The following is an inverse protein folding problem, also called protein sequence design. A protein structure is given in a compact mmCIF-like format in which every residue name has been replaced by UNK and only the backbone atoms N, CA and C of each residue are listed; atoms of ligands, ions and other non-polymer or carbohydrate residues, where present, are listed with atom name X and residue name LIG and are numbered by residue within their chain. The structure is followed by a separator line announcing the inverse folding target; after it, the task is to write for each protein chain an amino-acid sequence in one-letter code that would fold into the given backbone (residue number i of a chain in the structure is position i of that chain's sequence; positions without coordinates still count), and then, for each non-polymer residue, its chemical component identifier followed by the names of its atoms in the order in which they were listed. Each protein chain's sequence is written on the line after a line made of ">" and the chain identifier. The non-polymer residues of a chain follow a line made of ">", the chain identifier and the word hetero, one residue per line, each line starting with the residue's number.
data_IF_142018031512
#
_entry.id   IF_142018031512
#
_cell.length_a   1.000
_cell.length_b   1.000
_cell.length_c   1.000
_cell.angle_alpha   90.00
_cell.angle_beta   90.00
_cell.angle_gamma   90.00
#
_symmetry.space_group_name_H-M   'P 1'
#
loop_
_entity.id
_entity.type
_entity.pdbx_description
1 polymer ?
#
# COMPACT_ATOMS: atom_id res chain seq x y z
N UNK A 1 -16.83 3.36 14.64
CA UNK A 1 -15.71 2.25 14.34
C UNK A 1 -14.77 2.79 15.23
N UNK A 2 -14.11 1.51 16.73
CA UNK A 2 -13.03 1.82 17.45
C UNK A 2 -12.07 2.04 17.04
N UNK A 3 -11.61 3.45 17.88
CA UNK A 3 -10.20 3.64 18.05
C UNK A 3 -9.10 3.46 18.92
N UNK A 4 -8.15 2.05 18.30
CA UNK A 4 -7.40 1.81 19.31
C UNK A 4 -6.09 2.84 20.26
N UNK A 5 -6.18 2.79 21.29
CA UNK A 5 -5.46 3.56 22.65
C UNK A 5 -4.11 2.85 22.91
N UNK A 6 -4.26 1.92 22.79
CA UNK A 6 -2.87 1.02 23.09
C UNK A 6 -2.30 -0.16 21.87
N UNK A 7 -1.01 0.45 21.31
CA UNK A 7 -1.19 -0.73 20.15
C UNK A 7 0.57 -1.07 20.64
N UNK A 8 0.65 -1.88 21.63
CA UNK A 8 1.54 -2.59 22.17
C UNK A 8 1.94 -4.28 21.53
N UNK A 9 0.54 -4.87 21.12
CA UNK A 9 0.66 -6.12 20.85
C UNK A 9 -0.50 -6.79 19.81
N UNK A 10 -0.10 -7.19 18.63
CA UNK A 10 -1.38 -7.37 17.62
C UNK A 10 -2.22 -8.80 18.39
N UNK A 11 -1.40 -9.68 18.51
CA UNK A 11 -1.58 -11.29 18.87
C UNK A 11 -1.60 -11.35 20.40
N UNK A 12 -2.14 -12.16 21.06
CA UNK A 12 -1.72 -12.76 22.15
C UNK A 12 -0.29 -13.52 22.17
N UNK A 13 -0.08 -14.55 23.22
CA UNK A 13 1.17 -15.47 23.25
C UNK A 13 1.17 -16.51 22.34
N UNK A 14 -0.02 -16.93 22.40
CA UNK A 14 -0.47 -18.30 21.52
C UNK A 14 -1.17 -18.13 19.88
N UNK A 15 -0.50 -16.70 19.62
CA UNK A 15 -1.13 -16.15 18.48
C UNK A 15 -2.54 -16.06 18.06
N UNK A 16 -3.13 -16.15 19.22
CA UNK A 16 -5.12 -15.61 18.70
C UNK A 16 -4.88 -14.10 18.23
N UNK A 17 -5.37 -13.15 17.53
CA UNK A 17 -5.86 -11.86 17.48
C UNK A 17 -5.97 -11.70 19.04
N UNK A 18 -5.14 -10.39 19.43
CA UNK A 18 -5.78 -9.57 20.65
C UNK A 18 -7.15 -8.95 20.56
N UNK A 19 -8.02 -9.26 20.98
CA UNK A 19 -9.24 -8.32 21.13
C UNK A 19 -9.12 -6.60 21.36
N UNK A 20 -8.32 -6.44 21.92
CA UNK A 20 -8.18 -4.94 22.33
C UNK A 20 -7.08 -4.16 21.10
N UNK A 21 -6.81 -5.16 20.25
CA UNK A 21 -6.08 -4.54 19.30
C UNK A 21 -6.97 -4.63 18.04
N UNK A 22 -8.34 -4.66 18.29
CA UNK A 22 -8.90 -4.70 16.76
C UNK A 22 -9.94 -3.14 16.85
N UNK A 23 -9.73 -2.38 15.86
CA UNK A 23 -10.17 -1.48 15.35
C UNK A 23 -8.96 -0.85 14.92
N UNK A 24 -8.90 0.82 14.61
CA UNK A 24 -8.06 1.49 14.05
C UNK A 24 -7.34 2.37 14.94
N UNK A 25 -5.70 2.69 14.40
CA UNK A 25 -5.15 3.99 15.45
C UNK A 25 -4.06 4.48 14.48
N UNK A 26 -3.53 5.52 14.73
CA UNK A 26 -2.49 6.69 14.27
C UNK A 26 -1.35 6.31 14.66
N UNK A 27 -1.07 5.07 15.38
CA UNK A 27 0.15 4.54 15.41
C UNK A 27 0.22 2.70 15.67
N UNK A 28 1.23 2.32 14.51
CA UNK A 28 1.98 1.05 14.30
C UNK A 28 1.71 0.99 15.56
N UNK A 29 1.52 -1.09 15.67
CA UNK A 29 1.85 -1.84 16.83
C UNK A 29 3.41 -1.96 16.82
N UNK A 30 3.60 -2.12 18.36
CA UNK A 30 5.05 -2.28 18.55
C UNK A 30 5.59 -3.35 18.23
N UNK A 31 4.72 -4.45 18.56
CA UNK A 31 5.18 -6.16 18.16
C UNK A 31 3.49 -6.50 17.24
N UNK A 32 3.95 -7.02 16.15
CA UNK A 32 3.03 -7.56 15.22
C UNK A 32 3.36 -9.19 15.16
N UNK A 33 3.89 -9.69 15.57
CA UNK A 33 4.24 -11.12 15.68
C UNK A 33 3.24 -11.92 15.86
N UNK A 34 2.89 -12.77 14.77
CA UNK A 34 1.89 -13.84 14.43
C UNK A 34 2.48 -15.49 15.06
N UNK A 35 2.09 -15.90 15.74
CA UNK A 35 3.00 -17.11 15.98
C UNK A 35 1.86 -18.26 15.70
N UNK A 36 2.09 -18.28 14.70
CA UNK A 36 0.92 -19.14 13.19
C UNK A 36 2.27 -20.23 12.64
N UNK A 37 1.93 -20.94 12.21
CA UNK A 37 2.45 -21.58 10.95
C UNK A 37 2.40 -20.93 9.74
N UNK A 38 4.01 -20.75 8.94
CA UNK A 38 4.26 -19.74 8.28
C UNK A 38 3.94 -19.50 7.22
N UNK A 39 2.93 -21.23 6.64
CA UNK A 39 2.04 -21.19 5.56
C UNK A 39 1.12 -20.65 5.38
N UNK A 40 0.16 -20.52 6.56
CA UNK A 40 -1.17 -19.60 6.69
C UNK A 40 -0.89 -18.22 7.28
N UNK A 41 0.06 -17.19 7.36
CA UNK A 41 0.88 -16.32 7.64
C UNK A 41 0.85 -16.11 6.83
N UNK A 42 0.97 -14.80 6.43
CA UNK A 42 0.93 -13.73 4.98
C UNK A 42 1.07 -12.50 5.10
N UNK A 43 2.48 -12.04 4.81
CA UNK A 43 3.08 -10.39 5.28
C UNK A 43 3.24 -10.29 3.66
N UNK A 44 3.33 -8.62 4.34
CA UNK A 44 3.78 -7.86 2.98
C UNK A 44 4.05 -6.70 3.33
N UNK A 45 5.32 -5.76 2.46
CA UNK A 45 5.60 -4.52 2.93
C UNK A 45 5.82 -4.40 1.45
N UNK A 46 4.92 -2.71 0.97
CA UNK A 46 5.11 -2.32 0.02
C UNK A 46 5.53 -0.70 -0.19
N UNK A 47 6.61 -0.13 -1.36
CA UNK A 47 6.60 1.14 -0.78
C UNK A 47 6.61 1.55 -2.43
N UNK A 48 6.28 2.68 -2.75
CA UNK A 48 5.26 3.37 -4.03
C UNK A 48 5.91 5.21 -3.64
N UNK A 49 6.81 5.29 -4.71
CA UNK A 49 7.24 6.69 -4.63
C UNK A 49 6.47 7.04 -6.39
N UNK A 50 6.01 8.32 -6.08
CA UNK A 50 4.83 9.16 -7.01
C UNK A 50 5.35 10.54 -7.15
N UNK A 51 6.06 10.95 -7.89
CA UNK A 51 5.86 12.44 -8.19
C UNK A 51 5.14 12.67 -9.21
N UNK A 52 5.58 14.00 -10.29
CA UNK A 52 5.09 14.65 -11.59
C UNK A 52 5.39 13.65 -12.72
N UNK A 53 7.11 13.34 -12.55
CA UNK A 53 7.62 12.58 -13.98
C UNK A 53 7.25 11.09 -13.68
N UNK A 54 7.34 10.55 -12.40
CA UNK A 54 7.23 8.79 -12.68
C UNK A 54 6.40 8.56 -11.10
N UNK A 55 5.78 7.13 -11.52
CA UNK A 55 5.47 6.03 -10.67
C UNK A 55 6.10 5.28 -10.39
N UNK A 56 6.75 5.04 -9.45
CA UNK A 56 7.80 3.51 -8.80
C UNK A 56 6.91 2.72 -8.00
N UNK A 57 6.55 1.23 -8.10
CA UNK A 57 5.83 0.54 -6.97
C UNK A 57 6.51 -1.11 -6.67
N UNK A 58 7.01 -0.97 -5.78
CA UNK A 58 8.05 -1.99 -5.40
C UNK A 58 7.38 -2.80 -3.86
N UNK A 59 6.78 -3.89 -4.14
CA UNK A 59 6.75 -4.69 -3.33
C UNK A 59 7.33 -6.08 -2.76
N UNK A 60 7.52 -6.63 -1.76
CA UNK A 60 7.56 -7.66 -1.07
C UNK A 60 6.48 -8.51 -0.40
N UNK A 61 5.94 -9.77 -0.98
CA UNK A 61 5.04 -10.60 -0.25
C UNK A 61 5.73 -12.14 0.12
N UNK A 62 5.31 -12.61 1.50
CA UNK A 62 6.01 -13.45 1.92
C UNK A 62 4.37 -14.19 2.18
N UNK A 63 4.37 -15.32 1.70
CA UNK A 63 3.10 -16.19 1.14
C UNK A 63 3.24 -17.74 2.35
N UNK A 64 4.84 -17.49 2.55
CA UNK A 64 4.96 -18.81 3.33
C UNK A 64 5.74 -19.84 3.15
N UNK A 65 5.20 -20.07 1.65
CA UNK A 65 5.57 -21.10 1.04
C UNK A 65 6.42 -20.64 -0.23
N UNK A 66 6.02 -19.37 -0.62
CA UNK A 66 6.75 -18.31 -1.67
C UNK A 66 6.87 -17.28 -1.28
N UNK A 67 7.83 -16.35 -1.81
CA UNK A 67 8.29 -15.04 -1.69
C UNK A 67 8.04 -14.63 -3.03
N UNK A 68 7.79 -13.60 -3.69
CA UNK A 68 7.16 -12.62 -4.72
C UNK A 68 7.59 -11.03 -4.45
N UNK A 69 8.96 -11.01 -5.20
CA UNK A 69 9.51 -9.44 -5.53
C UNK A 69 8.23 -8.87 -6.54
N UNK A 70 7.80 -7.43 -6.30
CA UNK A 70 6.95 -7.28 -7.46
C UNK A 70 7.23 -5.57 -7.80
N UNK A 71 7.88 -5.06 -9.15
CA UNK A 71 8.21 -4.13 -9.28
C UNK A 71 7.21 -3.21 -10.58
N UNK A 72 6.89 -2.19 -10.86
CA UNK A 72 6.10 -1.58 -11.96
C UNK A 72 6.60 -0.03 -11.90
N UNK A 73 6.95 0.47 -12.65
CA UNK A 73 7.48 1.78 -13.25
C UNK A 73 6.78 2.55 -13.85
N UNK A 74 6.47 3.38 -13.90
CA UNK A 74 5.99 4.33 -15.06
C UNK A 74 6.12 5.61 -15.57
N UNK A 75 6.94 5.99 -16.33
CA UNK A 75 7.43 7.20 -16.79
C UNK A 75 6.55 7.53 -17.82
N UNK A 76 5.99 8.86 -16.74
CA UNK A 76 4.80 10.31 -16.78
C UNK A 76 4.97 10.44 -18.00
N UNK A 77 6.50 11.53 -18.36
CA UNK A 77 6.35 11.88 -19.50
C UNK A 77 6.65 11.68 -20.79
N UNK A 78 7.12 10.28 -21.11
CA UNK A 78 7.61 9.25 -22.10
C UNK A 78 7.35 7.88 -21.97
N UNK A 79 5.86 7.59 -20.79
CA UNK A 79 4.98 6.66 -21.36
C UNK A 79 5.82 5.13 -21.43
N UNK A 80 6.75 5.10 -21.01
CA UNK A 80 7.87 4.21 -20.73
C UNK A 80 7.16 2.90 -18.99
N UNK A 81 6.81 2.18 -19.35
CA UNK A 81 6.16 1.20 -18.77
C UNK A 81 7.45 0.05 -18.28
N UNK A 82 7.93 -0.15 -17.25
CA UNK A 82 8.99 -1.44 -16.65
C UNK A 82 8.07 -2.20 -15.45
N UNK A 83 8.01 -3.62 -15.78
CA UNK A 83 7.41 -4.19 -14.64
C UNK A 83 8.25 -5.52 -14.82
N UNK A 84 8.92 -5.97 -13.47
CA UNK A 84 9.53 -6.95 -12.89
C UNK A 84 9.12 -7.48 -11.79
N UNK A 85 8.88 -8.86 -12.11
CA UNK A 85 7.98 -10.29 -10.63
C UNK A 85 9.78 -11.31 -11.13
N UNK A 86 9.72 -11.35 -9.48
CA UNK A 86 10.05 -12.64 -9.24
C UNK A 86 9.45 -13.54 -8.16
N UNK A 87 10.02 -14.85 -8.59
CA UNK A 87 9.15 -15.62 -7.53
C UNK A 87 10.40 -16.59 -6.89
N UNK A 88 10.55 -16.36 -5.44
CA UNK A 88 12.27 -17.21 -4.34
C UNK A 88 10.97 -18.64 -3.89
N UNK A 89 11.26 -19.42 -3.92
CA UNK A 89 10.75 -20.82 -3.26
C UNK A 89 11.16 -20.34 -1.73
N UNK A 90 10.55 -21.88 -0.75
CA UNK A 90 10.82 -21.30 0.86
C UNK A 90 12.18 -21.28 1.28
N UNK A 91 13.37 -22.21 0.30
CA UNK A 91 14.74 -22.20 0.63
C UNK A 91 15.31 -20.88 0.46
N UNK A 92 15.07 -20.44 -0.82
CA UNK A 92 15.50 -19.30 -0.58
C UNK A 92 14.58 -17.55 -0.54
N UNK A 93 13.78 -18.21 0.25
CA UNK A 93 13.00 -16.62 0.58
C UNK A 93 13.35 -15.27 0.74
N UNK A 94 12.88 -14.51 0.77
CA UNK A 94 13.25 -13.26 1.64
C UNK A 94 12.26 -13.00 2.75
N UNK A 95 12.99 -13.13 3.72
CA UNK A 95 12.05 -13.37 5.16
C UNK A 95 12.04 -11.85 5.52
N UNK A 96 10.50 -11.83 5.42
CA UNK A 96 9.95 -10.68 6.21
C UNK A 96 9.50 -10.90 7.62
N UNK A 97 10.45 -9.68 9.00
CA UNK A 97 9.51 -10.03 10.28
C UNK A 97 8.16 -9.31 9.87
N UNK A 98 7.70 -10.24 10.66
CA UNK A 98 6.15 -9.84 11.65
C UNK A 98 6.39 -8.43 12.02
N UNK A 99 7.44 -7.61 12.40
CA UNK A 99 7.55 -6.38 12.81
C UNK A 99 7.95 -5.08 12.18
N UNK A 100 7.14 -4.33 11.88
CA UNK A 100 7.26 -3.45 11.00
C UNK A 100 8.81 -2.73 10.74
N UNK A 101 9.05 -2.39 11.74
CA UNK A 101 10.33 -2.08 12.13
C UNK A 101 12.09 -3.06 11.99
N UNK A 102 11.43 -3.83 10.60
CA UNK A 102 12.37 -4.79 10.35
C UNK A 102 13.19 -4.42 9.63
N UNK A 103 14.36 -5.03 9.44
CA UNK A 103 15.41 -5.44 8.44
C UNK A 103 15.21 -5.93 7.83
N UNK A 104 15.32 -5.92 6.47
CA UNK A 104 15.28 -6.64 4.87
C UNK A 104 16.29 -6.59 4.38
N UNK A 105 17.11 -7.63 4.28
CA UNK A 105 18.31 -8.12 3.00
C UNK A 105 17.88 -9.20 2.52
N UNK A 106 18.31 -8.79 1.31
CA UNK A 106 18.25 -10.45 0.15
C UNK A 106 19.02 -9.97 -1.04
N UNK A 107 20.01 -11.11 -0.94
CA UNK A 107 20.98 -10.78 -2.18
C UNK A 107 20.87 -12.43 -3.46
N UNK A 108 21.08 -12.23 -4.01
CA UNK A 108 20.88 -12.99 -5.17
C UNK A 108 21.04 -12.70 -6.58
N UNK A 109 22.56 -13.00 -7.27
CA UNK A 109 23.48 -12.74 -8.44
C UNK A 109 23.18 -11.20 -8.68
N UNK A 110 22.56 -10.75 -9.51
CA UNK A 110 22.41 -9.59 -9.60
C UNK A 110 21.30 -8.37 -9.00
N UNK A 111 20.94 -8.88 -8.02
CA UNK A 111 19.59 -8.21 -7.13
C UNK A 111 20.56 -8.66 -5.83
N UNK A 112 19.85 -7.43 -5.28
CA UNK A 112 20.25 -7.21 -3.75
C UNK A 112 18.91 -6.00 -3.22
N UNK A 113 18.58 -6.28 -2.29
CA UNK A 113 17.71 -6.01 -1.88
C UNK A 113 17.67 -5.54 -0.27
N UNK A 114 18.29 -4.01 0.26
CA UNK A 114 18.75 -3.76 1.74
C UNK A 114 17.60 -2.64 2.20
N UNK A 115 16.69 -2.92 3.42
CA UNK A 115 15.60 -2.10 3.51
C UNK A 115 15.79 -2.04 5.30
N UNK A 116 16.55 -0.85 5.69
CA UNK A 116 17.13 -0.58 6.82
C UNK A 116 16.08 0.46 7.66
N UNK A 117 15.21 0.32 8.81
CA UNK A 117 14.55 1.23 9.34
C UNK A 117 15.28 1.74 10.52
N UNK A 118 15.28 3.42 10.93
CA UNK A 118 15.26 3.44 12.06
C UNK A 118 14.13 4.69 12.38
N UNK A 119 14.25 5.16 13.66
CA UNK A 119 13.36 5.64 14.38
C UNK A 119 12.15 6.68 13.14
N UNK A 120 13.26 7.74 12.39
CA UNK A 120 12.76 8.96 12.06
C UNK A 120 12.58 8.69 9.98
N UNK A 121 13.47 7.30 10.15
CA UNK A 121 13.42 7.29 8.57
C UNK A 121 14.05 5.73 8.03
N UNK A 122 13.95 5.80 6.61
CA UNK A 122 13.83 4.34 6.22
C UNK A 122 14.83 4.42 5.20
N UNK A 123 15.89 3.65 4.92
CA UNK A 123 17.05 3.64 4.08
C UNK A 123 16.31 2.23 3.21
N UNK A 124 16.48 2.77 1.99
CA UNK A 124 16.00 1.89 0.33
C UNK A 124 16.90 1.43 -0.07
N UNK A 125 17.79 0.38 -0.24
CA UNK A 125 18.48 0.51 -1.62
C UNK A 125 18.05 -0.85 -1.90
N UNK A 126 18.15 -0.85 -3.54
CA UNK A 126 17.42 -2.42 -4.15
C UNK A 126 18.29 -1.60 -5.61
N UNK A 127 19.27 -3.10 -6.24
CA UNK A 127 19.86 -3.27 -7.45
C UNK A 127 18.99 -4.51 -7.96
N UNK A 128 18.31 -4.48 -9.23
CA UNK A 128 17.81 -5.14 -10.04
C UNK A 128 18.04 -5.29 -11.28
N UNK A 129 19.04 -6.19 -11.93
CA UNK A 129 19.34 -6.28 -13.07
C UNK A 129 20.21 -4.70 -13.31
N UNK A 130 19.11 -3.97 -14.62
CA UNK A 130 19.59 -2.60 -15.13
C UNK A 130 19.08 -1.45 -14.35
N UNK A 131 18.27 -2.03 -13.18
CA UNK A 131 17.54 -0.86 -11.65
C UNK A 131 18.61 -0.55 -10.98
N UNK A 132 18.92 0.48 -10.20
CA UNK A 132 19.27 1.18 -9.51
C UNK A 132 18.47 1.96 -8.09
N UNK A 133 18.23 1.44 -7.07
CA UNK A 133 17.40 2.36 -6.29
C UNK A 133 18.26 3.00 -5.12
N UNK A 134 18.40 3.97 -4.75
CA UNK A 134 18.93 4.78 -2.98
C UNK A 134 18.07 5.25 -2.71
N UNK A 135 17.05 5.12 -1.75
CA UNK A 135 16.46 5.88 -1.32
C UNK A 135 16.02 6.31 -0.17
N UNK A 136 16.71 7.61 0.65
CA UNK A 136 15.99 7.90 2.31
C UNK A 136 14.22 8.27 2.08
N UNK A 137 13.66 7.61 2.92
CA UNK A 137 12.19 7.90 3.05
C UNK A 137 11.41 8.71 4.60
N UNK A 138 11.51 9.61 4.95
CA UNK A 138 11.08 9.84 6.19
C UNK A 138 9.86 9.65 6.76
N UNK A 139 9.98 9.66 8.45
CA UNK A 139 8.61 8.90 8.27
C UNK A 139 7.92 10.25 9.27
N UNK A 140 6.91 9.99 9.37
CA UNK A 140 5.72 10.71 9.85
C UNK A 140 5.80 10.11 11.06
N UNK A 141 4.56 10.91 12.11
CA UNK A 141 4.20 10.98 13.21
C UNK A 141 2.98 9.74 13.05
N UNK A 142 2.53 10.11 12.42
CA UNK A 142 0.89 9.62 12.18
C UNK A 142 0.67 8.26 10.71
N UNK A 143 0.12 7.30 10.83
CA UNK A 143 0.05 6.17 9.67
C UNK A 143 -1.41 5.98 10.15
N UNK A 144 -2.04 5.29 9.02
CA UNK A 144 -3.25 4.58 9.31
C UNK A 144 -2.78 3.05 9.74
N UNK A 145 -3.41 2.51 10.99
CA UNK A 145 -3.39 1.42 11.07
C UNK A 145 -4.58 0.94 11.47
N UNK A 146 -4.89 -0.36 11.30
CA UNK A 146 -6.21 -0.91 11.12
C UNK A 146 -6.11 -2.34 11.24
N UNK A 147 -6.68 -2.62 12.05
CA UNK A 147 -7.20 -4.29 12.17
C UNK A 147 -8.37 -4.26 12.11
N UNK A 148 -8.98 -5.38 11.42
CA UNK A 148 -9.92 -6.14 10.91
C UNK A 148 -10.17 -8.32 11.56
N UNK A 149 -10.76 -8.62 12.14
CA UNK A 149 -10.88 -9.75 12.04
C UNK A 149 -12.37 -9.83 11.23
N UNK A 150 -11.89 -10.77 10.34
CA UNK A 150 -13.06 -11.46 9.22
C UNK A 150 -14.03 -12.53 10.25
N UNK A 151 -13.32 -13.36 10.85
CA UNK A 151 -13.75 -14.50 11.86
C UNK A 151 -12.87 -14.35 12.63
N UNK A 152 -12.82 -15.81 13.41
CA UNK A 152 -11.94 -16.18 14.93
C UNK A 152 -10.84 -16.47 14.52
N UNK A 153 -10.37 -17.09 13.19
CA UNK A 153 -9.08 -17.49 12.65
C UNK A 153 -8.13 -16.20 11.99
N UNK A 154 -9.27 -15.47 11.06
CA UNK A 154 -8.98 -14.91 10.09
C UNK A 154 -8.96 -13.58 10.22
N UNK A 155 -8.13 -12.48 10.40
CA UNK A 155 -7.29 -11.45 10.47
C UNK A 155 -6.65 -10.69 9.13
N UNK A 156 -6.55 -9.07 9.36
CA UNK A 156 -5.86 -8.54 8.73
C UNK A 156 -5.47 -7.22 9.77
N UNK A 157 -3.69 -7.26 9.62
CA UNK A 157 -3.51 -5.97 9.86
C UNK A 157 -2.84 -5.00 9.51
N UNK A 158 -3.24 -4.27 8.95
CA UNK A 158 -2.31 -2.82 8.05
C UNK A 158 -2.13 -1.66 8.50
N UNK A 159 -0.46 -0.96 7.82
CA UNK A 159 -0.01 0.22 8.92
C UNK A 159 0.11 1.01 7.46
N UNK A 160 0.05 1.94 6.99
CA UNK A 160 -0.08 2.67 6.13
C UNK A 160 0.02 4.51 6.56
N UNK A 161 1.46 4.33 5.37
CA UNK A 161 2.09 5.46 5.88
C UNK A 161 2.22 6.64 4.51
N UNK A 162 1.92 7.67 4.78
CA UNK A 162 1.17 8.66 3.24
C UNK A 162 1.90 9.77 2.83
N UNK A 163 2.12 10.25 1.77
CA UNK A 163 3.20 11.38 1.35
C UNK A 163 4.63 11.82 2.39
N UNK A 164 5.31 10.52 2.82
CA UNK A 164 6.66 10.80 3.17
C UNK A 164 7.45 11.31 2.19
N UNK A 165 8.20 12.41 2.46
CA UNK A 165 9.39 12.86 1.97
C UNK A 165 10.21 11.61 1.97
N UNK A 166 10.84 11.98 0.36
CA UNK A 166 11.86 10.73 0.29
C UNK A 166 12.60 11.73 -0.35
N UNK A 167 14.04 10.97 -0.64
CA UNK A 167 15.02 11.82 -0.91
C UNK A 167 15.71 10.66 -1.46
N UNK A 168 16.89 11.09 -2.66
CA UNK A 168 17.97 9.88 -3.08
C UNK A 168 17.81 9.76 -4.74
N UNK A 169 17.91 8.85 -5.53
CA UNK A 169 17.77 8.36 -6.86
C UNK A 169 17.37 7.13 -7.26
N UNK A 170 16.55 6.87 -8.35
CA UNK A 170 16.07 5.67 -8.80
C UNK A 170 17.08 5.49 -10.18
N UNK A 171 17.92 4.85 -11.15
CA UNK A 171 18.46 4.47 -12.49
C UNK A 171 17.69 3.64 -12.89
N UNK A 172 17.28 3.72 -14.13
CA UNK A 172 15.85 2.67 -14.86
C UNK A 172 16.03 3.00 -16.24
N UNK A 173 16.39 2.07 -16.95
CA UNK A 173 16.77 2.17 -18.71
C UNK A 173 17.57 3.41 -19.01
N UNK A 174 18.57 3.46 -18.43
CA UNK A 174 19.96 4.27 -18.73
C UNK A 174 19.43 5.98 -18.20
N UNK A 175 18.57 6.04 -17.24
CA UNK A 175 17.55 7.11 -17.12
C UNK A 175 18.20 7.44 -15.63
N UNK A 176 18.20 8.60 -15.13
CA UNK A 176 18.29 8.82 -13.75
C UNK A 176 16.84 9.80 -13.36
N UNK A 177 16.02 9.18 -12.10
CA UNK A 177 15.22 10.18 -11.26
C UNK A 177 15.71 10.42 -10.36
N UNK A 178 15.34 12.00 -9.93
CA UNK A 178 15.58 12.14 -8.64
C UNK A 178 14.68 11.98 -7.53
N UNK A 179 14.68 11.58 -6.84
CA UNK A 179 13.39 11.51 -5.79
C UNK A 179 12.98 12.68 -4.71
N UNK A 180 13.76 13.64 -4.89
CA UNK A 180 13.68 14.78 -3.69
C UNK A 180 12.49 15.35 -4.11
N UNK A 181 11.83 15.29 -4.92
CA UNK A 181 10.21 16.09 -5.83
C UNK A 181 9.43 14.68 -5.65
N UNK A 182 9.76 13.59 -4.86
CA UNK A 182 8.84 12.47 -4.60
C UNK A 182 8.16 12.27 -3.15
N UNK A 183 7.19 11.82 -3.19
CA UNK A 183 6.73 11.32 -2.19
C UNK A 183 6.20 9.97 -1.68
N UNK A 184 6.74 9.36 -0.98
CA UNK A 184 6.65 7.66 -0.84
C UNK A 184 5.31 7.46 0.28
N UNK A 185 5.14 6.45 -0.33
CA UNK A 185 3.54 5.55 0.32
C UNK A 185 4.33 4.27 0.78
N UNK A 186 3.67 4.18 2.15
CA UNK A 186 4.65 2.54 2.50
C UNK A 186 3.03 1.97 3.00
N UNK A 187 2.99 0.43 3.08
CA UNK A 187 1.84 -0.11 3.39
C UNK A 187 2.19 -1.61 3.89
N UNK A 188 2.45 -1.98 4.95
CA UNK A 188 2.95 -3.05 5.60
C UNK A 188 1.45 -3.84 5.68
N UNK A 189 1.09 -4.85 5.62
CA UNK A 189 0.77 -5.64 5.56
C UNK A 189 0.71 -7.05 6.37
N UNK A 190 -0.25 -7.79 7.50
CA UNK A 190 0.10 -8.55 8.37
C UNK A 190 -0.71 -9.43 8.96
N UNK A 191 -0.92 -11.11 8.85
CA UNK A 191 -2.24 -11.56 9.17
C UNK A 191 -2.62 -13.04 8.49
N UNK A 192 -3.39 -13.46 9.22
CA UNK A 192 -3.98 -14.75 8.46
C UNK A 192 -5.00 -14.43 7.94
N UNK A 193 -5.01 -14.53 6.61
CA UNK A 193 -5.82 -14.33 5.31
C UNK A 193 -7.26 -15.25 4.62
N UNK A 194 -7.94 -15.16 4.64
CA UNK A 194 -8.57 -16.19 3.78
C UNK A 194 -8.37 -16.46 2.49
N UNK A 195 -8.52 -17.84 2.26
CA UNK A 195 -7.50 -18.35 1.06
C UNK A 195 -8.22 -17.00 -0.09
N UNK A 196 -8.98 -16.89 -0.53
CA UNK A 196 -9.38 -15.69 -1.50
C UNK A 196 -9.54 -14.33 -1.19
N UNK A 197 -8.75 -13.61 -1.72
CA UNK A 197 -8.77 -12.16 -1.25
C UNK A 197 -9.30 -11.20 -2.93
N UNK A 198 -9.96 -10.21 -2.55
CA UNK A 198 -9.93 -8.95 -3.72
C UNK A 198 -10.20 -7.72 -2.79
N UNK A 199 -9.53 -6.85 -3.34
CA UNK A 199 -9.68 -5.86 -3.04
C UNK A 199 -9.43 -4.65 -4.80
N UNK A 200 -9.92 -3.17 -4.33
CA UNK A 200 -9.76 -2.36 -5.02
C UNK A 200 -9.25 -0.84 -4.28
N UNK A 201 -8.28 -0.60 -4.92
CA UNK A 201 -7.63 0.72 -3.98
C UNK A 201 -7.16 2.17 -4.74
N UNK A 202 -7.69 3.08 -4.44
CA UNK A 202 -6.67 4.58 -4.91
C UNK A 202 -6.06 5.07 -3.80
N UNK A 203 -4.94 5.61 -4.31
CA UNK A 203 -3.72 6.62 -3.53
C UNK A 203 -3.65 7.91 -4.52
N UNK A 204 -3.80 8.63 -3.92
CA UNK A 204 -3.16 10.34 -3.94
C UNK A 204 -2.79 11.20 -3.19
N UNK A 205 -2.20 12.23 -3.56
CA UNK A 205 -2.38 13.31 -2.64
C UNK A 205 -1.90 14.97 -3.36
N UNK A 206 -2.17 15.71 -2.63
CA UNK A 206 -2.43 17.12 -3.54
C UNK A 206 -2.10 18.15 -2.58
N UNK A 207 -2.09 19.45 -2.54
CA UNK A 207 -2.29 20.66 -1.68
C UNK A 207 -3.79 20.89 -2.08
N UNK A 208 -4.22 21.39 -1.18
CA UNK A 208 -5.46 22.03 -1.39
C UNK A 208 -5.71 23.73 -1.42
N UNK A 209 -6.34 24.61 -1.62
CA UNK A 209 -6.58 25.78 -1.76
C UNK A 209 -5.83 26.47 -0.87
N UNK A 210 -6.42 26.34 0.35
CA UNK A 210 -5.62 26.56 1.71
C UNK A 210 -3.92 26.30 1.73
N UNK A 211 -3.20 25.58 0.77
CA UNK A 211 -1.83 25.48 1.46
C UNK A 211 -1.83 24.21 1.74
N UNK A 212 -3.01 23.37 2.36
CA UNK A 212 -2.61 21.97 3.24
C UNK A 212 -1.80 20.80 2.48
N UNK A 213 -1.48 19.84 3.06
CA UNK A 213 -1.21 18.62 2.59
C UNK A 213 -2.04 17.83 2.41
N UNK A 214 -3.04 17.70 1.45
CA UNK A 214 -4.02 16.06 2.18
C UNK A 214 -3.47 15.08 0.67
N UNK A 215 -3.36 14.04 1.56
CA UNK A 215 -3.23 12.72 0.98
C UNK A 215 -4.69 12.09 1.23
N UNK A 216 -4.88 10.98 0.26
CA UNK A 216 -6.30 9.69 0.49
C UNK A 216 -5.63 8.66 0.20
N UNK A 217 -6.25 7.33 1.06
CA UNK A 217 -6.43 6.14 0.69
C UNK A 217 -8.02 5.68 0.45
N UNK A 218 -8.34 4.94 -0.26
CA UNK A 218 -9.15 4.81 -0.66
C UNK A 218 -9.37 2.88 -0.90
N UNK A 219 -10.39 2.25 -0.11
CA UNK A 219 -10.24 0.80 -0.26
C UNK A 219 -11.49 0.02 -0.43
N UNK A 220 -11.58 -0.74 -1.24
CA UNK A 220 -13.08 -1.44 -1.05
C UNK A 220 -12.62 -2.78 -1.16
N UNK A 221 -13.93 -3.84 -0.97
CA UNK A 221 -13.96 -5.04 -0.93
C UNK A 221 -13.12 -5.93 0.14
N UNK A 222 -11.95 -5.70 0.49
CA UNK A 222 -11.21 -6.13 1.44
C UNK A 222 -11.33 -6.11 2.72
N UNK A 223 -12.21 -5.28 3.38
CA UNK A 223 -12.56 -5.04 5.00
C UNK A 223 -14.06 -4.74 4.60
N UNK A 224 -14.85 -4.53 3.31
CA UNK A 224 -16.56 -4.49 3.47
C UNK A 224 -17.04 -5.12 4.04
N UNK A 225 -18.43 -4.25 5.00
CA UNK A 225 -18.72 -5.04 5.98
C UNK A 225 -18.48 -5.74 7.19
N UNK A 226 -17.45 -5.21 7.89
CA UNK A 226 -16.73 -5.61 8.66
C UNK A 226 -16.88 -4.19 9.70
N UNK A 227 -17.70 -3.19 9.45
CA UNK A 227 -17.81 -2.05 10.43
C UNK A 227 -16.39 -1.25 10.15
N UNK A 228 -15.57 -1.76 9.68
CA UNK A 228 -13.73 -1.41 9.44
C UNK A 228 -13.30 -1.36 8.74
N UNK A 229 -13.40 -0.03 7.81
CA UNK A 229 -12.84 -0.16 6.54
C UNK A 229 -11.35 0.90 5.88
N UNK A 230 -10.24 0.81 5.26
CA UNK A 230 -8.95 1.56 5.32
C UNK A 230 -9.46 2.77 4.43
N UNK A 231 -10.03 3.45 4.26
CA UNK A 231 -10.40 5.52 3.82
C UNK A 231 -10.08 5.93 4.66
N UNK A 232 -9.29 6.41 4.18
CA UNK A 232 -8.76 7.91 5.42
C UNK A 232 -8.35 9.15 4.31
N UNK A 233 -8.90 10.27 4.99
CA UNK A 233 -7.78 11.34 4.49
C UNK A 233 -6.84 11.77 5.72
N UNK A 234 -5.77 11.81 5.05
CA UNK A 234 -4.50 12.63 5.81
C UNK A 234 -4.36 14.11 5.53
N UNK A 235 -4.55 14.82 6.81
CA UNK A 235 -4.75 16.66 6.44
C UNK A 235 -3.17 17.06 7.62
N UNK A 236 -2.37 17.63 6.65
CA UNK A 236 -1.15 17.44 7.05
C UNK A 236 0.03 16.28 7.46
N UNK A 237 -0.42 16.46 8.94
CA UNK A 237 0.38 15.44 9.75
C UNK A 237 -0.52 14.44 10.17
N UNK A 238 -2.11 14.84 10.01
CA UNK A 238 -2.90 13.96 11.01
C UNK A 238 -3.86 13.38 10.05
N UNK A 239 -4.23 11.88 10.64
CA UNK A 239 -5.35 10.87 10.13
C UNK A 239 -6.79 11.20 10.26
N UNK A 240 -7.57 11.07 9.57
CA UNK A 240 -8.97 11.07 9.71
C UNK A 240 -9.77 9.97 9.08
N UNK A 241 -10.23 9.19 9.74
CA UNK A 241 -11.25 8.08 9.15
C UNK A 241 -12.42 8.55 8.20
N UNK A 242 -12.56 8.12 7.30
CA UNK A 242 -14.41 8.01 6.55
C UNK A 242 -15.22 6.85 7.00
N UNK A 243 -16.34 7.16 7.11
CA UNK A 243 -17.47 6.53 8.25
C UNK A 243 -17.86 5.34 6.96
N UNK A 244 -17.83 6.07 5.75
CA UNK A 244 -18.67 5.50 4.57
C UNK A 244 -17.44 4.08 4.28
N UNK A 245 -18.43 2.94 3.59
CA UNK A 245 -17.44 2.31 2.70
C UNK A 245 -17.77 3.15 0.83
N UNK A 246 -16.65 2.75 0.07
CA UNK A 246 -16.05 3.46 -0.72
C UNK A 246 -16.92 2.42 -1.82
N UNK A 247 -16.98 3.08 -2.98
CA UNK A 247 -17.51 2.32 -4.03
C UNK A 247 -16.67 2.69 -5.58
N UNK A 248 -16.68 1.86 -6.35
CA UNK A 248 -15.21 2.26 -7.29
C UNK A 248 -16.37 1.47 -8.38
N UNK A 249 -17.14 2.42 -9.67
CA UNK A 249 -18.00 2.15 -10.86
C UNK A 249 -16.73 2.85 -11.76
N UNK A 250 -16.72 1.72 -13.17
CA UNK A 250 -16.17 2.07 -14.54
C UNK A 250 -17.34 2.28 -15.49
N UNK A 251 -17.18 2.96 -15.96
CA UNK A 251 -17.47 3.49 -17.19
C UNK A 251 -17.92 2.44 -18.45
N UNK A 252 -18.13 2.66 -19.06
CA UNK A 252 -18.71 1.56 -20.61
C UNK A 252 -17.46 1.00 -20.72
N UNK A 253 -16.12 1.98 -21.47
CA UNK A 253 -15.81 2.05 -21.91
C UNK A 253 -13.77 2.00 -21.20
N UNK A 254 -14.27 1.58 -19.78
CA UNK A 254 -13.48 1.78 -18.83
C UNK A 254 -12.13 2.62 -18.43
N UNK A 255 -12.32 3.36 -19.25
CA UNK A 255 -11.56 4.60 -19.24
C UNK A 255 -11.35 5.50 -18.12
N UNK A 256 -12.82 5.36 -17.25
CA UNK A 256 -13.34 6.35 -16.57
C UNK A 256 -13.52 5.55 -15.24
N UNK A 257 -13.22 5.88 -13.53
CA UNK A 257 -13.77 5.30 -12.46
C UNK A 257 -14.53 6.42 -11.63
N UNK A 258 -15.81 6.28 -11.19
CA UNK A 258 -16.21 6.99 -10.54
C UNK A 258 -16.18 6.53 -9.09
N UNK A 259 -15.64 6.90 -8.16
CA UNK A 259 -14.92 6.66 -7.09
C UNK A 259 -16.06 7.66 -5.69
N UNK A 260 -16.95 6.91 -5.26
CA UNK A 260 -17.94 7.62 -4.13
C UNK A 260 -17.86 6.54 -2.99
N UNK A 261 -18.65 7.37 -2.04
CA UNK A 261 -18.77 7.01 -0.53
C UNK A 261 -20.26 6.36 -0.89
N UNK A 262 -20.95 5.53 -0.30
CA UNK A 262 -21.68 4.42 -0.34
C UNK A 262 -23.07 5.28 0.56
N UNK A 263 -22.23 5.71 1.34
CA UNK A 263 -23.25 6.53 2.85
C UNK A 263 -22.56 7.86 2.93
N UNK A 264 -23.14 8.81 3.47
CA UNK A 264 -22.41 10.16 3.39
C UNK A 264 -21.78 10.66 2.31
N UNK A 265 -22.01 11.79 1.71
CA UNK A 265 -21.11 12.29 1.12
C UNK A 265 -19.84 12.88 1.51
N UNK A 266 -18.97 12.29 1.65
CA UNK A 266 -17.49 11.64 1.96
C UNK A 266 -16.39 12.41 0.72
N UNK A 267 -17.17 11.58 -0.25
CA UNK A 267 -16.14 11.17 -1.41
C UNK A 267 -16.81 11.03 -2.48
N UNK A 268 -16.78 11.83 -3.56
CA UNK A 268 -16.74 11.95 -4.96
C UNK A 268 -15.75 12.50 -5.94
N UNK A 269 -15.21 11.32 -6.41
CA UNK A 269 -14.37 11.45 -7.33
C UNK A 269 -14.10 10.62 -8.52
N UNK A 270 -13.37 11.35 -9.58
CA UNK A 270 -13.50 10.67 -10.90
C UNK A 270 -11.70 10.46 -11.09
N UNK A 271 -11.63 9.36 -11.68
CA UNK A 271 -9.74 8.94 -11.86
C UNK A 271 -10.27 8.71 -13.38
N UNK A 272 -9.19 9.67 -14.23
CA UNK A 272 -9.23 9.52 -15.70
C UNK A 272 -8.00 8.30 -15.76
N UNK A 273 -8.26 7.16 -16.47
CA UNK A 273 -7.04 6.36 -16.97
C UNK A 273 -5.78 7.11 -17.65
N UNK A 274 -4.69 6.85 -17.57
CA UNK A 274 -3.94 7.41 -18.55
C UNK A 274 -3.10 5.85 -18.73
N UNK A 275 -2.68 5.27 -17.79
CA UNK A 275 -2.08 4.27 -18.04
C UNK A 275 -2.61 3.29 -17.63
N UNK A 276 -2.07 1.93 -18.13
CA UNK A 276 -2.73 0.85 -16.78
C UNK A 276 -1.36 -0.55 -17.61
N UNK A 277 -1.01 -1.54 -16.36
CA UNK A 277 -0.28 -2.60 -16.15
C UNK A 277 -1.24 -3.62 -15.74
N UNK A 278 -2.03 -4.80 -16.73
CA UNK A 278 -2.59 -5.62 -16.50
C UNK A 278 -1.75 -6.78 -16.14
N UNK A 279 -1.69 -7.91 -15.02
CA UNK A 279 -0.92 -9.09 -15.28
C UNK A 279 -1.86 -10.29 -14.48
N UNK A 280 -1.73 -11.07 -15.27
CA UNK A 280 -2.58 -12.49 -14.60
C UNK A 280 -1.30 -13.86 -14.49
N UNK A 281 -1.25 -14.09 -13.26
CA UNK A 281 -0.25 -15.25 -12.77
C UNK A 281 -1.65 -16.91 -12.35
N UNK A 282 -1.83 -17.70 -13.05
CA UNK A 282 -1.93 -18.96 -12.84
C UNK A 282 -0.99 -19.77 -12.31
N UNK A 283 -1.06 -21.00 -11.40
CA UNK A 283 -0.69 -21.69 -10.87
C UNK A 283 -1.22 -22.56 -10.09
N UNK A 284 -0.97 -24.05 -9.94
CA UNK A 284 -1.86 -24.98 -9.66
C UNK A 284 -2.45 -24.78 -7.66
N UNK A 285 -1.79 -24.19 -6.97
CA UNK A 285 -2.54 -23.61 -5.76
C UNK A 285 -2.22 -22.40 -5.80
N UNK A 286 -2.22 -21.40 -7.09
CA UNK A 286 -2.01 -20.14 -6.70
C UNK A 286 -2.63 -18.94 -7.62
N UNK A 287 -3.93 -18.03 -7.85
CA UNK A 287 -4.20 -16.96 -8.76
C UNK A 287 -3.76 -15.83 -8.65
N UNK A 288 -3.67 -14.91 -9.35
CA UNK A 288 -3.13 -13.68 -8.84
C UNK A 288 -3.37 -12.66 -9.96
N UNK A 289 -4.78 -11.81 -10.19
CA UNK A 289 -4.43 -11.37 -11.16
C UNK A 289 -4.65 -9.72 -10.40
N UNK A 290 -3.55 -8.63 -11.44
CA UNK A 290 -3.45 -7.64 -10.82
C UNK A 290 -3.52 -6.81 -11.76
N UNK A 291 -4.61 -5.46 -11.68
CA UNK A 291 -4.74 -4.37 -12.54
C UNK A 291 -4.25 -3.07 -11.99
N UNK A 292 -3.37 -2.34 -12.37
CA UNK A 292 -2.39 -1.49 -11.93
C UNK A 292 -2.95 -0.27 -12.88
N UNK A 293 -3.16 1.19 -12.81
CA UNK A 293 -3.30 1.97 -12.98
C UNK A 293 -3.04 3.41 -12.72
N UNK A 294 -2.56 4.03 -13.59
CA UNK A 294 -2.06 5.39 -13.81
C UNK A 294 -2.94 6.51 -13.61
N UNK A 295 -3.81 7.20 -13.41
CA UNK A 295 -4.41 8.70 -13.86
C UNK A 295 -3.97 9.45 -13.35
N UNK A 296 -5.30 10.95 -13.92
CA UNK A 296 -5.83 12.01 -13.39
C UNK A 296 -7.35 11.84 -12.44
N UNK A 297 -6.89 12.36 -11.70
CA UNK A 297 -7.93 12.04 -10.19
C UNK A 297 -8.55 14.13 -9.85
N UNK A 298 -10.00 13.76 -10.25
CA UNK A 298 -10.57 15.19 -10.54
C UNK A 298 -12.10 14.67 -9.13
N UNK A 299 -12.65 15.87 -8.62
CA UNK A 299 -14.04 15.90 -8.19
C UNK A 299 -13.74 16.56 -6.28
N UNK A 300 -14.14 15.59 -5.29
CA UNK A 300 -13.65 16.36 -3.87
C UNK A 300 -14.14 15.44 -3.11
N UNK A 301 -13.47 16.17 -1.71
CA UNK A 301 -13.53 15.19 -0.69
C UNK A 301 -14.44 16.29 0.42
N UNK A 302 -15.08 15.39 1.60
CA UNK A 302 -15.50 16.56 3.00
C UNK A 302 -14.95 15.55 3.99
N UNK A 303 -14.29 16.32 4.53
CA UNK A 303 -13.66 15.99 6.05
C UNK A 303 -13.89 17.84 6.58
N UNK A 304 -14.98 17.71 7.89
CA UNK A 304 -15.45 19.07 8.17
C UNK A 304 -15.64 19.70 7.28
N UNK A 305 -14.25 20.28 6.18
CA UNK A 305 -14.28 21.57 5.16
C UNK A 305 -14.33 20.55 3.55
N UNK A 306 -14.86 20.77 2.81
CA UNK A 306 -15.00 20.46 1.31
C UNK A 306 -12.90 20.82 0.43
N UNK A 307 -12.68 19.42 0.12
CA UNK A 307 -11.43 19.63 -0.65
C UNK A 307 -11.51 19.48 -2.08
N UNK A 308 -11.84 20.25 -2.88
CA UNK A 308 -11.65 20.13 -4.22
C UNK A 308 -10.29 19.30 -4.78
N UNK A 309 -10.03 18.33 -5.38
CA UNK A 309 -9.28 17.50 -6.00
C UNK A 309 -9.16 18.12 -7.82
N UNK A 310 -8.02 18.77 -8.35
CA UNK A 310 -8.24 19.27 -9.47
C UNK A 310 -6.67 19.11 -10.35
N UNK A 311 -6.60 17.74 -11.08
CA UNK A 311 -5.85 17.24 -11.96
C UNK A 311 -4.82 16.70 -11.56
N UNK A 312 -4.91 15.88 -10.30
CA UNK A 312 -4.14 14.76 -9.62
C UNK A 312 -3.46 13.71 -9.92
N UNK A 313 -2.29 13.38 -10.24
CA UNK A 313 -1.73 12.28 -10.65
C UNK A 313 -2.08 11.30 -9.23
N UNK A 314 -2.87 9.72 -9.45
CA UNK A 314 -3.01 9.00 -8.82
C UNK A 314 -2.84 7.34 -9.30
N UNK A 315 -2.61 6.40 -8.23
CA UNK A 315 -2.64 5.47 -8.43
C UNK A 315 -3.85 4.66 -7.77
N UNK A 316 -4.78 4.24 -8.96
CA UNK A 316 -5.35 2.53 -8.62
C UNK A 316 -5.58 1.10 -9.29
N UNK A 317 -5.75 0.84 -8.13
CA UNK A 317 -5.57 -0.55 -8.30
C UNK A 317 -6.27 -1.81 -7.78
N UNK A 318 -6.56 -2.94 -8.44
CA UNK A 318 -7.67 -4.05 -8.25
C UNK A 318 -6.54 -5.32 -8.83
N UNK A 319 -7.07 -6.49 -7.42
CA UNK A 319 -6.41 -7.69 -7.09
C UNK A 319 -7.38 -8.38 -7.07
N UNK A 320 -7.25 -9.82 -7.37
CA UNK A 320 -7.88 -10.78 -7.16
C UNK A 320 -6.25 -12.01 -6.78
N UNK A 321 -6.63 -12.41 -5.69
CA UNK A 321 -5.84 -13.60 -4.78
C UNK A 321 -6.38 -14.69 -4.53
N UNK A 322 -6.06 -16.03 -4.69
CA UNK A 322 -6.10 -17.08 -4.35
C UNK A 322 -5.24 -18.19 -4.12
N UNK A 323 -5.02 -17.89 -2.94
CA UNK A 323 -3.39 -18.84 -2.07
C UNK A 323 -3.97 -19.82 -1.32
#
# INVERSE_FOLDING_TARGET
>A
MRQIKNTKYLCNENGSLNEYSIGWGNIPFKDCSINKNIFIKKIWNRYMWISKEFILNFSIFDLGYISILNMSFFDLENFLKVSKKYKYPISKSIILDDKINSYVHFKSRNKFINILRSSNYINIDFKWDDMDLNSKVYLDYESLNLVVPWDYKYFHYTSKHMRLKAQGYLNIASKKYNLDNSNCFIDYGRGVWNRKAEWEGLITWFKSDKNENISINLVNKYTDNTGLNENCIKINDKIYKFKSDICFNYDKNKKLINIKSLKNDEVNLYFKIIEDNNKSHNAIFFRFKEFQKVGIIFGYIKYKDRYEVKNTIGWCEKYFAKW
#
